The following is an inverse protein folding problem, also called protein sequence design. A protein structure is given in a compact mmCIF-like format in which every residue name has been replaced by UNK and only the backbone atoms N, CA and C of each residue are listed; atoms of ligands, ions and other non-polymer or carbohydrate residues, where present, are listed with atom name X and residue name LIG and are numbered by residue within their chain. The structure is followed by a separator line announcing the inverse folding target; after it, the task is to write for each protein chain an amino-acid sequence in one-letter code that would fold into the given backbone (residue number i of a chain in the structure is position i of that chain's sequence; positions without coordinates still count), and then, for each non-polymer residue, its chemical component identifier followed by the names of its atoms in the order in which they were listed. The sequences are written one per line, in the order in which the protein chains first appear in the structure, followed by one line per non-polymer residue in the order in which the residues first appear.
data_IF_620914245665
#
_entry.id   IF_620914245665
#
_cell.length_a   1.000
_cell.length_b   1.000
_cell.length_c   1.000
_cell.angle_alpha   90.00
_cell.angle_beta   90.00
_cell.angle_gamma   90.00
#
_symmetry.space_group_name_H-M   'P 1'
#
loop_
_entity.id
_entity.type
_entity.pdbx_description
1 polymer ?
#
# COMPACT_ATOMS: atom_id res chain seq x y z
N UNK A 1 19.74 -7.56 5.27
CA UNK A 1 17.76 -6.50 4.87
C UNK A 1 18.05 -6.87 3.34
N UNK A 2 16.62 -7.48 3.45
CA UNK A 2 16.03 -7.78 2.00
C UNK A 2 15.39 -6.50 1.93
N UNK A 3 16.18 -5.65 1.13
CA UNK A 3 15.09 -4.05 0.77
C UNK A 3 13.86 -5.03 0.09
N UNK A 4 12.82 -4.50 0.68
CA UNK A 4 11.46 -4.80 0.30
C UNK A 4 11.07 -3.65 -1.01
N UNK A 5 11.75 -2.99 -1.36
CA UNK A 5 11.43 -2.57 -2.40
C UNK A 5 12.47 -2.60 -3.80
N UNK A 6 13.30 -3.56 -3.27
CA UNK A 6 14.02 -4.26 -4.24
C UNK A 6 13.50 -5.20 -4.78
N UNK A 7 12.84 -6.30 -3.20
CA UNK A 7 11.95 -7.65 -3.57
C UNK A 7 10.65 -7.57 -4.48
N UNK A 8 9.99 -5.88 -3.97
CA UNK A 8 8.61 -6.06 -4.34
C UNK A 8 8.20 -4.66 -5.02
N UNK A 9 9.04 -3.82 -5.34
CA UNK A 9 9.24 -2.45 -5.24
C UNK A 9 8.49 -2.32 -6.95
N UNK A 10 9.25 -2.80 -7.82
CA UNK A 10 8.47 -3.01 -9.11
C UNK A 10 6.94 -3.55 -9.53
N UNK A 11 7.08 -4.40 -8.53
CA UNK A 11 5.59 -5.44 -9.01
C UNK A 11 4.45 -4.95 -8.16
N UNK A 12 4.92 -4.07 -6.77
CA UNK A 12 3.60 -3.26 -6.25
C UNK A 12 3.72 -2.00 -6.95
N UNK A 13 4.36 -1.62 -7.72
CA UNK A 13 4.05 0.06 -8.68
C UNK A 13 3.60 -0.68 -9.58
N UNK A 14 3.79 -1.79 -10.54
CA UNK A 14 2.41 -2.16 -11.68
C UNK A 14 1.04 -2.57 -11.67
N UNK A 15 1.15 -2.74 -9.81
CA UNK A 15 -0.68 -3.50 -9.62
C UNK A 15 -0.87 -1.66 -9.11
N UNK A 16 -0.37 -0.83 -8.56
CA UNK A 16 -0.81 0.60 -8.67
C UNK A 16 -1.16 0.87 -9.98
N UNK A 17 -0.48 1.03 -10.75
CA UNK A 17 -0.58 1.49 -12.07
C UNK A 17 -1.99 1.13 -12.46
N UNK A 18 -1.74 -0.35 -12.79
CA UNK A 18 -2.63 -1.22 -13.30
C UNK A 18 -4.48 -0.48 -12.49
N UNK A 19 -4.57 -0.62 -11.11
CA UNK A 19 -5.54 -0.04 -9.97
C UNK A 19 -6.01 1.18 -10.64
N UNK A 20 -4.82 2.31 -10.41
CA UNK A 20 -5.47 3.63 -10.96
C UNK A 20 -5.81 4.05 -12.12
N UNK A 21 -5.25 3.25 -13.01
CA UNK A 21 -5.84 3.32 -14.76
C UNK A 21 -7.44 2.71 -14.44
N UNK A 22 -7.51 1.42 -14.34
CA UNK A 22 -9.19 0.90 -14.32
C UNK A 22 -9.93 1.27 -13.82
N UNK A 23 -9.59 2.19 -12.28
CA UNK A 23 -10.48 2.54 -11.67
C UNK A 23 -10.93 4.24 -12.15
N UNK A 24 -9.81 5.13 -12.56
CA UNK A 24 -9.42 6.74 -12.99
C UNK A 24 -11.00 6.98 -13.64
N UNK A 25 -11.31 8.34 -13.23
CA UNK A 25 -12.43 9.19 -13.85
C UNK A 25 -12.00 9.82 -14.73
N UNK A 26 -10.62 10.24 -14.69
CA UNK A 26 -10.15 11.13 -15.67
C UNK A 26 -9.19 10.67 -16.40
N UNK A 27 -9.13 10.54 -17.76
CA UNK A 27 -7.77 10.12 -18.63
C UNK A 27 -6.23 10.53 -18.13
N UNK A 28 -5.34 9.34 -17.98
CA UNK A 28 -3.78 9.64 -17.72
C UNK A 28 -3.27 9.28 -18.59
N UNK A 29 -2.21 9.95 -19.24
CA UNK A 29 -1.52 9.20 -20.57
C UNK A 29 -0.31 8.85 -19.85
N UNK A 30 0.32 9.28 -18.84
CA UNK A 30 1.48 9.14 -18.29
C UNK A 30 1.55 9.29 -15.97
N UNK A 31 1.79 8.52 -15.78
CA UNK A 31 1.99 8.31 -14.32
C UNK A 31 4.22 8.72 -13.34
N UNK A 32 3.79 10.38 -13.25
CA UNK A 32 5.20 10.21 -12.34
C UNK A 32 4.75 10.32 -10.96
N UNK A 33 6.02 10.10 -10.16
CA UNK A 33 5.39 9.95 -8.35
C UNK A 33 4.68 11.18 -8.15
N UNK A 34 5.13 12.46 -8.39
CA UNK A 34 4.19 13.33 -7.64
C UNK A 34 2.82 13.65 -8.68
N UNK A 35 2.40 12.57 -9.26
CA UNK A 35 0.96 12.93 -9.92
C UNK A 35 0.24 13.28 -8.64
N UNK A 36 -0.65 13.55 -8.30
CA UNK A 36 -2.32 13.88 -7.58
C UNK A 36 -2.98 12.74 -7.37
N UNK A 37 -3.62 12.05 -6.64
CA UNK A 37 -4.52 11.19 -6.87
C UNK A 37 -6.25 11.95 -7.13
N UNK A 38 -6.22 13.50 -7.11
CA UNK A 38 -7.19 13.80 -8.01
C UNK A 38 -6.83 14.44 -9.31
N UNK A 39 -5.79 14.03 -10.14
CA UNK A 39 -5.54 14.08 -11.35
C UNK A 39 -6.58 12.49 -12.36
N UNK A 40 -6.27 11.62 -11.12
CA UNK A 40 -7.55 10.36 -11.76
C UNK A 40 -8.86 10.69 -11.07
N UNK A 41 -8.91 10.85 -9.92
CA UNK A 41 -10.28 10.97 -9.16
C UNK A 41 -10.56 12.36 -8.83
N UNK A 42 -11.80 12.48 -9.00
CA UNK A 42 -12.33 13.92 -8.66
C UNK A 42 -13.01 13.55 -7.37
N UNK A 43 -12.12 14.51 -6.31
CA UNK A 43 -12.02 14.62 -4.67
C UNK A 43 -13.21 15.49 -4.59
N UNK A 44 -14.07 16.34 -5.10
CA UNK A 44 -15.18 17.25 -4.21
C UNK A 44 -16.40 16.13 -5.01
N UNK A 45 -16.65 14.88 -5.42
CA UNK A 45 -17.63 14.05 -5.36
C UNK A 45 -17.92 12.70 -4.38
N UNK A 46 -18.58 12.54 -4.14
CA UNK A 46 -18.71 11.40 -3.00
C UNK A 46 -17.97 10.02 -4.19
N UNK A 47 -18.87 10.28 -5.24
CA UNK A 47 -18.09 8.84 -6.49
C UNK A 47 -16.48 8.48 -6.64
N UNK A 48 -15.93 10.32 -6.78
CA UNK A 48 -14.46 10.15 -6.82
C UNK A 48 -14.01 9.73 -5.45
N UNK A 49 -14.65 9.96 -4.39
CA UNK A 49 -13.83 9.50 -2.62
C UNK A 49 -13.85 7.72 -3.08
N UNK A 50 -15.25 7.52 -3.32
CA UNK A 50 -15.42 5.87 -3.38
C UNK A 50 -14.42 4.97 -4.38
N UNK A 51 -14.59 5.43 -5.39
CA UNK A 51 -13.58 4.75 -6.85
C UNK A 51 -11.98 5.19 -6.33
N UNK A 52 -12.09 5.99 -5.60
CA UNK A 52 -10.12 6.30 -4.76
C UNK A 52 -10.03 5.02 -3.90
N UNK A 53 -10.96 5.46 -2.82
CA UNK A 53 -10.91 4.37 -1.86
C UNK A 53 -11.19 2.24 -2.21
N UNK A 54 -12.05 2.42 -3.31
CA UNK A 54 -11.64 1.14 -3.89
C UNK A 54 -10.70 0.61 -4.64
N UNK A 55 -10.12 1.72 -5.02
CA UNK A 55 -8.41 1.42 -5.88
C UNK A 55 -8.00 1.74 -4.67
N UNK A 56 -7.34 2.10 -3.84
CA UNK A 56 -6.53 1.70 -2.37
C UNK A 56 -6.61 0.45 -1.80
N UNK A 57 -7.79 0.13 -1.54
CA UNK A 57 -8.35 -1.33 -1.32
C UNK A 57 -7.76 -2.81 -1.75
N UNK A 58 -8.07 -2.18 -3.23
CA UNK A 58 -7.88 -3.62 -4.14
C UNK A 58 -6.36 -3.39 -4.12
N UNK A 59 -5.30 -2.58 -4.54
CA UNK A 59 -3.83 -2.71 -3.96
C UNK A 59 -3.31 -3.25 -3.20
N UNK A 60 -3.97 -3.27 -2.04
CA UNK A 60 -3.60 -3.69 -0.38
C UNK A 60 -4.25 -5.22 -0.79
N UNK A 61 -5.30 -5.61 -1.05
CA UNK A 61 -5.49 -6.68 -1.31
C UNK A 61 -4.13 -7.58 -2.20
N UNK A 62 -4.26 -7.23 -3.75
CA UNK A 62 -3.17 -7.42 -4.69
C UNK A 62 -1.69 -7.60 -3.86
N UNK A 63 -1.55 -6.81 -3.11
CA UNK A 63 0.25 -6.81 -2.49
C UNK A 63 -0.17 -7.85 -0.99
N UNK A 64 -1.08 -7.84 -0.83
CA UNK A 64 -1.37 -9.03 0.19
C UNK A 64 -1.07 -10.93 -0.65
N UNK A 65 -1.57 -11.00 -1.78
CA UNK A 65 -1.58 -11.86 -2.13
C UNK A 65 0.39 -12.21 -2.50
N UNK A 66 0.88 -11.37 -3.16
CA UNK A 66 2.12 -11.37 -4.08
C UNK A 66 3.22 -11.40 -2.52
N UNK A 67 2.73 -10.92 -1.44
CA UNK A 67 3.89 -10.85 -0.16
C UNK A 67 3.43 -11.79 0.64
N UNK A 68 2.58 -12.93 0.45
CA UNK A 68 1.85 -13.23 1.55
C UNK A 68 1.57 -12.70 3.21
N UNK A 69 1.47 -11.61 3.02
CA UNK A 69 1.26 -10.62 4.04
C UNK A 69 -0.09 -10.94 4.34
N UNK A 70 -0.66 -9.51 5.49
CA UNK A 70 -1.98 -9.43 6.05
C UNK A 70 -1.62 -8.04 5.89
N UNK A 71 -1.14 -6.90 4.87
CA UNK A 71 -1.38 -5.24 5.86
C UNK A 71 -2.25 -4.79 5.73
N UNK A 72 -2.83 -4.04 6.80
CA UNK A 72 -4.04 -3.27 6.89
C UNK A 72 -3.67 -2.49 6.48
N UNK A 73 -4.78 -1.54 5.86
CA UNK A 73 -5.27 -0.17 5.43
C UNK A 73 -5.70 0.29 6.79
N UNK A 74 -5.15 1.62 6.87
CA UNK A 74 -5.33 2.53 7.94
C UNK A 74 -6.24 4.03 7.56
N UNK A 75 -6.97 4.39 7.63
CA UNK A 75 -7.36 5.63 7.70
C UNK A 75 -9.14 5.82 8.41
N UNK A 76 -9.37 6.69 7.93
CA UNK A 76 -11.15 7.45 8.21
C UNK A 76 -11.65 6.84 6.97
N UNK A 77 -12.76 6.17 6.78
CA UNK A 77 -13.76 6.50 5.59
C UNK A 77 -13.93 7.53 4.93
N UNK A 78 -13.68 8.09 3.92
CA UNK A 78 -13.93 9.67 3.28
C UNK A 78 -13.05 10.67 3.31
N UNK A 79 -12.03 10.13 3.71
CA UNK A 79 -10.46 10.80 4.22
C UNK A 79 -9.20 10.32 3.18
N UNK A 80 -9.34 9.79 2.35
CA UNK A 80 -8.70 9.05 1.52
C UNK A 80 -7.34 9.91 0.28
N UNK A 81 -8.22 10.99 -0.06
CA UNK A 81 -7.31 12.23 -0.45
C UNK A 81 -6.11 12.88 0.48
N UNK A 82 -6.78 13.26 1.32
CA UNK A 82 -5.82 13.32 2.91
C UNK A 82 -4.55 12.76 3.29
N UNK A 83 -5.16 11.61 3.25
CA UNK A 83 -4.15 10.60 3.56
C UNK A 83 -3.11 10.32 2.45
N UNK A 84 -3.72 10.08 1.29
CA UNK A 84 -2.84 9.89 0.29
C UNK A 84 -3.14 10.64 -1.05
N UNK A 85 -2.24 11.73 -1.07
CA UNK A 85 -2.63 13.10 -1.70
C UNK A 85 -1.98 12.88 -3.28
N UNK A 86 -1.14 12.05 -3.41
CA UNK A 86 -0.43 11.69 -4.48
C UNK A 86 -0.13 10.15 -4.64
N UNK A 87 -0.17 9.47 -6.07
CA UNK A 87 0.14 8.32 -6.16
C UNK A 87 1.33 7.51 -5.45
N UNK A 88 2.63 8.43 -5.09
CA UNK A 88 3.56 7.70 -4.24
C UNK A 88 3.23 7.52 -3.26
N UNK A 89 2.64 8.36 -2.66
CA UNK A 89 1.77 8.16 -1.17
C UNK A 89 1.39 6.52 -0.76
N UNK A 90 0.95 5.95 -1.35
CA UNK A 90 0.01 4.45 -1.44
C UNK A 90 1.53 3.57 -1.16
N UNK A 91 2.46 3.83 -2.49
CA UNK A 91 3.25 3.26 -2.65
C UNK A 91 4.14 3.07 -1.17
N UNK A 92 4.99 4.30 -1.02
CA UNK A 92 5.48 4.73 0.42
C UNK A 92 5.06 3.80 0.97
N UNK A 93 3.86 4.23 1.38
CA UNK A 93 2.88 3.51 2.99
C UNK A 93 3.12 1.99 2.83
N UNK A 94 2.57 1.37 1.42
CA UNK A 94 3.00 -0.15 1.41
C UNK A 94 4.08 -0.63 1.65
N UNK A 95 5.25 -0.03 1.10
CA UNK A 95 6.57 -0.53 1.27
C UNK A 95 6.90 -0.74 2.48
N UNK A 96 6.53 0.50 3.19
CA UNK A 96 7.35 1.01 4.99
C UNK A 96 6.48 -0.14 5.46
N UNK A 97 5.00 -0.44 5.70
CA UNK A 97 4.36 -1.66 6.05
C UNK A 97 4.87 -2.71 6.20
N UNK A 98 5.60 -3.09 4.78
CA UNK A 98 6.05 -4.71 4.49
C UNK A 98 7.56 -4.87 5.57
N UNK A 99 8.07 -3.88 5.30
CA UNK A 99 9.48 -3.47 6.19
C UNK A 99 9.42 -3.42 7.55
N UNK A 100 8.13 -2.99 7.83
CA UNK A 100 7.94 -3.07 9.77
C UNK A 100 7.44 -4.52 9.63
N UNK A 101 6.63 -5.14 8.77
CA UNK A 101 6.26 -6.37 9.25
C UNK A 101 7.71 -7.95 9.28
N UNK A 102 8.87 -7.34 8.20
CA UNK A 102 10.02 -8.36 8.03
C UNK A 102 11.00 -8.27 8.87
N UNK A 103 10.75 -6.88 10.00
CA UNK A 103 11.60 -6.34 11.12
C UNK A 103 10.80 -7.15 12.63
N UNK A 104 9.48 -7.31 12.12
CA UNK A 104 8.71 -8.40 13.66
C UNK A 104 9.10 -9.35 13.08
N UNK A 105 8.94 -9.91 12.10
CA UNK A 105 9.51 -11.16 12.25
C UNK A 105 10.77 -11.95 12.24
N UNK A 106 11.95 -11.22 12.68
CA UNK A 106 13.31 -10.92 13.11
C UNK A 106 13.14 -10.68 14.06
N UNK A 107 12.40 -10.31 15.26
CA UNK A 107 12.15 -9.62 16.73
C UNK A 107 11.91 -11.11 17.32
N UNK A 108 11.46 -12.24 16.74
CA UNK A 108 11.03 -13.15 17.77
C UNK A 108 12.21 -13.92 18.27
N UNK A 109 12.52 -13.08 19.31
CA UNK A 109 13.57 -13.63 20.44
C UNK A 109 12.89 -15.11 20.84
N UNK A 110 13.95 -16.16 20.33
CA UNK A 110 14.21 -17.09 21.02
C UNK A 110 14.23 -17.11 21.89
N UNK A 111 13.70 -17.22 23.05
CA UNK A 111 13.89 -17.29 24.59
C UNK A 111 15.00 -18.20 25.08
N UNK A 112 15.39 -18.80 25.33
CA UNK A 112 16.17 -20.39 25.74
C UNK A 112 15.26 -20.85 26.97
N UNK A 113 14.70 -21.72 26.50
CA UNK A 113 14.31 -22.40 27.18
C UNK A 113 15.29 -22.62 28.79
N UNK A 114 15.07 -21.63 30.18
CA UNK A 114 15.21 -22.13 31.27
C UNK A 114 15.09 -24.02 31.12
N UNK A 115 15.39 -25.03 31.61
CA UNK A 115 15.14 -26.16 31.94
C UNK A 115 15.14 -26.22 32.95
N UNK A 116 13.77 -26.30 34.02
CA UNK A 116 14.18 -26.02 35.10
C UNK A 116 14.44 -27.22 35.86
N UNK A 117 16.19 -27.47 36.61
CA UNK A 117 16.84 -28.84 37.15
C UNK A 117 16.41 -28.30 37.98
N UNK A 118 15.52 -29.39 38.75
CA UNK A 118 15.93 -30.41 40.31
C UNK A 118 14.88 -29.46 40.77
#
# INVERSE_FOLDING_TARGET
MNNIEHKYGIEIHRIMKKAFFRNAQYQVEEIFPKITASAFFNSATELGNHKYKQTVIEIYNEVNKITENHLKLSYIPGNEFDKFPRYADVWITIVNSLEQLDTNKHTAVILPFKKATK
#
